data_IF_530264340410
#
_entry.id   IF_530264340410
#
_cell.length_a   1.000
_cell.length_b   1.000
_cell.length_c   1.000
_cell.angle_alpha   90.00
_cell.angle_beta   90.00
_cell.angle_gamma   90.00
#
_symmetry.space_group_name_H-M   'P 1'
#
loop_
_entity.id
_entity.type
_entity.pdbx_description
1 polymer ?
#
# COMPACT_ATOMS: atom_id res chain seq x y z
N UNK A 1 -10.25 -1.75 -4.56
CA UNK A 1 -11.73 -1.94 -3.40
C UNK A 1 -11.44 -3.99 -3.38
N UNK A 2 -11.45 -4.67 -4.52
CA UNK A 2 -11.93 -6.00 -4.19
C UNK A 2 -11.01 -6.46 -3.98
N UNK A 3 -9.52 -6.46 -4.61
CA UNK A 3 -8.43 -7.16 -4.48
C UNK A 3 -8.32 -7.30 -2.71
N UNK A 4 -8.04 -5.78 -2.32
CA UNK A 4 -7.80 -5.22 -0.95
C UNK A 4 -9.02 -6.08 0.19
N UNK A 5 -10.32 -6.18 -0.47
CA UNK A 5 -11.39 -6.95 0.42
C UNK A 5 -11.32 -8.46 0.23
N UNK A 6 -10.59 -8.79 -0.65
CA UNK A 6 -10.39 -10.63 -0.35
C UNK A 6 -9.32 -10.55 0.39
N UNK A 7 -8.29 -10.14 0.28
CA UNK A 7 -7.09 -9.61 1.56
C UNK A 7 -7.06 -9.45 2.83
N UNK A 8 -8.57 -9.35 3.69
CA UNK A 8 -9.32 -8.80 4.58
C UNK A 8 -8.29 -9.13 5.92
N UNK A 9 -7.71 -10.34 6.32
CA UNK A 9 -6.93 -10.66 7.75
C UNK A 9 -5.58 -10.32 6.94
N UNK A 10 -4.62 -10.15 5.86
CA UNK A 10 -3.52 -9.74 5.61
C UNK A 10 -2.59 -8.62 6.21
N UNK A 11 -3.15 -7.58 6.82
CA UNK A 11 -3.10 -6.61 7.32
C UNK A 11 -3.27 -5.34 6.57
N UNK A 12 -2.34 -3.93 6.80
CA UNK A 12 -2.52 -2.99 6.24
C UNK A 12 -2.46 -2.32 4.98
N UNK A 13 -2.80 -1.82 4.28
CA UNK A 13 -2.27 -1.81 2.99
C UNK A 13 -1.76 0.01 2.89
N UNK A 14 -1.29 0.19 1.53
CA UNK A 14 -0.46 1.55 1.32
C UNK A 14 -0.59 1.84 -0.41
N UNK A 15 -1.71 3.17 -0.91
CA UNK A 15 -2.11 3.00 -1.93
C UNK A 15 -1.02 4.45 -2.59
N UNK A 16 0.10 4.22 -3.60
CA UNK A 16 0.85 5.07 -3.72
C UNK A 16 0.40 5.89 -5.53
N UNK A 17 -0.48 7.25 -5.24
CA UNK A 17 -0.57 7.67 -6.35
C UNK A 17 0.18 9.40 -6.59
N UNK A 18 0.22 9.24 -8.00
CA UNK A 18 1.34 10.37 -8.54
C UNK A 18 1.10 11.49 -8.42
N UNK A 19 0.17 11.44 -7.54
CA UNK A 19 0.36 13.70 -6.87
C UNK A 19 -0.66 13.53 -5.81
N UNK A 20 -1.15 14.95 -4.90
CA UNK A 20 -1.90 14.73 -4.21
C UNK A 20 -3.44 14.80 -4.65
N UNK A 21 -3.72 15.27 -6.05
CA UNK A 21 -4.91 15.41 -6.36
C UNK A 21 -5.44 14.11 -6.46
N UNK A 22 -4.59 13.24 -7.60
CA UNK A 22 -5.01 11.95 -7.81
C UNK A 22 -5.01 11.11 -6.21
N UNK A 23 -4.54 11.32 -4.92
CA UNK A 23 -4.90 10.83 -3.59
C UNK A 23 -6.57 11.28 -3.65
N UNK A 24 -6.87 12.49 -4.07
CA UNK A 24 -8.28 12.47 -2.98
C UNK A 24 -9.54 12.18 -4.37
N UNK A 25 -8.70 12.39 -5.38
CA UNK A 25 -9.98 11.53 -6.80
C UNK A 25 -9.97 9.61 -6.21
N UNK A 26 -8.78 9.11 -5.59
CA UNK A 26 -8.44 7.85 -5.31
C UNK A 26 -9.51 7.11 -4.17
N UNK A 27 -9.33 8.51 -2.77
CA UNK A 27 -10.71 8.44 -1.88
C UNK A 27 -11.49 8.50 -2.11
N UNK A 28 -12.47 9.18 -3.14
CA UNK A 28 -13.81 9.33 -3.28
C UNK A 28 -13.81 8.14 -3.92
N UNK A 29 -13.00 7.71 -4.94
CA UNK A 29 -13.37 6.36 -5.77
C UNK A 29 -13.47 5.15 -5.01
N UNK A 30 -12.73 4.99 -3.88
CA UNK A 30 -12.77 3.33 -2.57
C UNK A 30 -13.44 4.00 -1.96
N UNK A 31 -14.07 5.24 -1.36
CA UNK A 31 -15.03 5.14 -0.43
C UNK A 31 -16.16 4.94 -1.45
N UNK A 32 -16.59 5.03 -2.68
CA UNK A 32 -17.56 4.68 -3.08
C UNK A 32 -17.44 3.34 -3.60
N UNK A 33 -16.50 2.56 -4.12
CA UNK A 33 -16.96 1.14 -4.24
C UNK A 33 -16.72 0.23 -3.03
N UNK A 34 -16.07 1.02 -1.84
CA UNK A 34 -16.27 -0.24 -0.48
C UNK A 34 -17.87 0.41 0.09
N UNK A 35 -18.15 1.28 -0.05
CA UNK A 35 -19.98 1.40 0.25
C UNK A 35 -20.74 0.02 -0.58
N UNK A 36 -20.40 0.06 -1.80
CA UNK A 36 -20.96 -0.81 -2.66
C UNK A 36 -20.16 -2.40 -2.49
N UNK A 37 -19.19 -2.66 -1.63
CA UNK A 37 -18.61 -4.07 -1.63
C UNK A 37 -19.56 -4.31 -0.03
N UNK A 38 -19.45 -3.08 1.02
CA UNK A 38 -20.42 -3.40 2.25
C UNK A 38 -21.59 -3.55 1.93
N UNK A 39 -22.34 -3.55 0.69
CA UNK A 39 -24.05 -4.20 0.49
C UNK A 39 -23.62 -5.41 -0.32
N UNK A 40 -22.85 -5.56 -0.53
CA UNK A 40 -22.57 -6.83 -1.49
C UNK A 40 -22.20 -8.18 -0.73
N UNK A 41 -21.86 -7.86 -0.04
CA UNK A 41 -21.22 -8.80 1.21
C UNK A 41 -22.51 -8.26 2.67
N UNK A 42 -23.67 -7.60 2.67
CA UNK A 42 -24.86 -7.52 3.39
C UNK A 42 -25.46 -8.60 2.27
N UNK A 43 -25.53 -8.69 1.70
CA UNK A 43 -26.44 -9.16 0.65
C UNK A 43 -25.74 -10.85 0.59
N UNK A 44 -24.97 -10.93 0.35
CA UNK A 44 -24.16 -12.72 0.46
C UNK A 44 -24.23 -13.19 1.97
N UNK A 45 -24.31 -12.31 2.92
CA UNK A 45 -24.71 -12.93 4.61
C UNK A 45 -26.53 -13.71 4.28
N UNK A 46 -27.26 -13.27 3.48
CA UNK A 46 -28.58 -13.30 3.59
C UNK A 46 -28.91 -15.24 2.97
N UNK A 47 -27.76 -15.38 2.44
CA UNK A 47 -27.49 -16.34 1.55
C UNK A 47 -26.47 -17.74 2.13
N UNK A 48 -26.33 -17.62 3.58
CA UNK A 48 -25.30 -18.87 4.00
C UNK A 48 -26.06 -20.27 4.01
N UNK A 49 -24.73 -20.82 3.99
CA UNK A 49 -25.19 -22.07 3.84
C UNK A 49 -25.06 -22.95 5.03
N UNK A 50 -24.28 -22.43 6.13
CA UNK A 50 -23.75 -23.41 7.29
C UNK A 50 -23.46 -22.33 8.46
N UNK A 51 -23.27 -22.56 9.82
CA UNK A 51 -23.13 -21.70 10.65
C UNK A 51 -21.11 -20.79 10.41
N UNK A 52 -20.29 -22.11 10.13
CA UNK A 52 -19.49 -21.32 9.42
C UNK A 52 -19.11 -20.34 8.70
N UNK A 53 -19.78 -20.84 7.42
CA UNK A 53 -19.87 -19.70 6.28
C UNK A 53 -20.31 -18.41 6.99
N UNK A 54 -21.64 -18.45 7.54
CA UNK A 54 -22.46 -17.14 8.48
C UNK A 54 -20.94 -16.48 9.54
N UNK A 55 -20.60 -16.86 10.08
CA UNK A 55 -19.22 -16.62 10.94
C UNK A 55 -18.03 -15.71 10.08
N UNK A 56 -17.44 -16.77 9.46
CA UNK A 56 -16.84 -16.06 8.49
C UNK A 56 -17.09 -14.65 7.73
N UNK A 57 -18.62 -14.85 6.83
CA UNK A 57 -18.89 -13.77 6.06
C UNK A 57 -19.21 -12.66 7.40
N UNK A 58 -19.93 -12.99 7.97
CA UNK A 58 -19.72 -11.84 9.41
C UNK A 58 -18.85 -10.86 9.95
N UNK A 59 -17.66 -11.82 10.11
CA UNK A 59 -15.99 -11.37 10.67
C UNK A 59 -15.53 -10.34 9.47
N UNK A 60 -16.02 -10.94 8.03
CA UNK A 60 -15.52 -10.09 7.15
C UNK A 60 -16.32 -8.68 7.22
N UNK A 61 -17.64 -8.85 7.07
CA UNK A 61 -18.80 -7.80 6.82
C UNK A 61 -17.83 -6.83 8.17
N UNK A 62 -17.95 -7.43 9.38
CA UNK A 62 -17.50 -6.76 10.35
C UNK A 62 -16.56 -5.68 10.32
N UNK A 63 -15.22 -6.55 9.42
CA UNK A 63 -14.08 -5.78 9.58
C UNK A 63 -14.09 -4.84 8.14
N UNK A 64 -15.01 -5.03 7.08
CA UNK A 64 -15.35 -4.22 6.25
C UNK A 64 -15.98 -2.74 6.82
N UNK A 65 -16.87 -2.88 7.50
CA UNK A 65 -17.18 -1.68 8.30
C UNK A 65 -16.67 -1.00 9.39
N UNK A 66 -15.84 -1.50 9.70
CA UNK A 66 -14.94 -1.12 10.65
C UNK A 66 -13.41 0.03 10.00
N UNK A 67 -13.13 -0.58 9.09
CA UNK A 67 -11.97 -0.32 7.69
C UNK A 67 -12.14 0.92 7.58
N UNK A 68 -11.13 2.11 7.84
CA UNK A 68 -10.66 3.36 7.87
C UNK A 68 -9.94 3.34 6.69
N UNK A 69 -9.92 4.85 5.86
CA UNK A 69 -8.97 4.73 5.34
C UNK A 69 -8.65 6.14 4.95
N UNK A 70 -8.00 6.47 4.87
CA UNK A 70 -7.49 8.15 4.30
C UNK A 70 -6.11 8.58 3.90
N UNK A 71 -6.28 9.42 3.15
CA UNK A 71 -5.55 10.76 2.63
C UNK A 71 -4.76 11.01 3.39
N UNK A 72 -3.23 10.71 2.88
CA UNK A 72 -1.83 11.48 3.66
C UNK A 72 -0.88 11.88 2.91
N UNK A 73 -1.41 13.54 2.63
CA UNK A 73 -0.29 14.25 2.09
C UNK A 73 0.22 15.29 2.66
N UNK A 74 1.08 15.58 2.31
CA UNK A 74 1.97 17.45 2.49
C UNK A 74 0.86 18.16 2.33
N UNK A 75 0.95 19.57 3.56
CA UNK A 75 0.84 20.58 3.00
C UNK A 75 1.07 21.57 2.17
N UNK A 76 0.31 21.81 1.59
CA UNK A 76 0.79 22.87 -0.18
C UNK A 76 0.28 24.42 0.09
N UNK A 77 0.47 25.67 -0.25
CA UNK A 77 0.37 26.87 -0.71
C UNK A 77 -0.99 26.78 -1.39
N UNK A 78 -1.93 27.11 -1.23
CA UNK A 78 -3.24 27.86 -1.92
C UNK A 78 -4.04 26.49 -2.61
N UNK A 79 -3.44 25.30 -1.88
CA UNK A 79 -4.35 23.90 -2.07
C UNK A 79 -5.63 23.98 -2.34
N UNK A 80 -6.25 24.48 -1.68
CA UNK A 80 -8.01 24.45 -1.72
C UNK A 80 -8.50 24.95 -2.96
N UNK A 81 -7.93 26.25 -3.08
CA UNK A 81 -7.98 26.60 -4.63
C UNK A 81 -7.73 25.98 -6.04
N UNK A 82 -6.15 25.21 -5.75
CA UNK A 82 -5.55 24.06 -6.66
C UNK A 82 -6.73 22.84 -6.86
N UNK A 83 -7.15 22.01 -5.48
CA UNK A 83 -8.05 21.28 -5.34
C UNK A 83 -9.64 21.52 -5.82
N UNK A 84 -9.92 22.96 -5.83
CA UNK A 84 -11.36 23.33 -6.51
C UNK A 84 -11.57 23.03 -8.26
N UNK A 85 -10.33 23.69 -9.02
CA UNK A 85 -10.16 23.26 -10.10
C UNK A 85 -10.72 21.89 -10.73
N UNK A 86 -10.55 21.31 -9.91
CA UNK A 86 -11.07 19.89 -10.21
C UNK A 86 -12.29 19.02 -9.28
N UNK A 87 -12.90 19.63 -9.03
CA UNK A 87 -14.09 19.56 -8.13
C UNK A 87 -13.88 18.37 -7.33
N UNK A 88 -12.82 19.06 -6.46
CA UNK A 88 -12.61 18.16 -5.21
C UNK A 88 -12.30 18.80 -3.86
N UNK A 89 -12.60 18.49 -2.78
CA UNK A 89 -12.28 19.40 -1.66
C UNK A 89 -11.63 18.44 -0.63
N UNK A 90 -10.09 19.19 -0.29
CA UNK A 90 -9.03 18.66 0.32
C UNK A 90 -8.91 18.95 1.93
N UNK A 91 -10.00 20.30 2.13
CA UNK A 91 -10.33 20.42 3.71
C UNK A 91 -10.86 18.87 5.08
N UNK A 92 -11.43 18.26 4.38
CA UNK A 92 -11.57 17.15 5.42
C UNK A 92 -10.84 16.42 5.78
N UNK A 93 -9.63 15.99 4.74
CA UNK A 93 -8.72 15.24 4.71
C UNK A 93 -7.93 15.88 5.30
N UNK A 94 -7.24 17.33 5.47
CA UNK A 94 -6.85 18.11 6.08
C UNK A 94 -7.11 18.30 7.29
N UNK A 95 -8.01 18.03 7.70
CA UNK A 95 -8.75 18.27 9.32
C UNK A 95 -8.70 17.23 9.98
N UNK A 96 -9.11 15.95 9.32
CA UNK A 96 -8.01 14.44 9.52
C UNK A 96 -7.17 14.41 10.33
N UNK A 97 -6.19 14.83 9.15
CA UNK A 97 -4.98 14.77 9.24
C UNK A 97 -4.34 15.92 10.90
N UNK A 98 -5.10 16.82 10.86
CA UNK A 98 -4.89 17.63 11.95
C UNK A 98 -5.12 16.96 12.98
N UNK A 99 -6.49 16.71 12.91
CA UNK A 99 -6.82 16.03 14.56
C UNK A 99 -6.33 14.97 15.45
N UNK A 100 -5.54 13.87 14.10
CA UNK A 100 -5.55 12.58 14.49
C UNK A 100 -3.82 12.41 14.13
N UNK A 101 -3.60 11.70 14.97
CA UNK A 101 -1.71 11.17 15.00
C UNK A 101 -1.74 10.05 13.90
N UNK A 102 -2.16 10.26 12.81
CA UNK A 102 -2.33 9.06 11.37
C UNK A 102 -1.24 8.26 11.68
N UNK A 103 0.11 8.48 11.51
CA UNK A 103 1.12 7.90 11.83
C UNK A 103 0.75 6.64 12.96
N UNK A 104 1.00 7.23 14.04
CA UNK A 104 0.66 6.44 15.17
C UNK A 104 -0.49 5.35 15.03
N UNK A 105 -1.86 5.51 14.54
CA UNK A 105 -2.95 5.18 14.56
C UNK A 105 -2.43 4.20 13.08
N UNK A 106 -2.01 4.08 11.97
CA UNK A 106 -1.02 3.69 11.06
C UNK A 106 -0.80 2.20 11.05
N UNK A 107 0.48 2.53 12.16
CA UNK A 107 1.35 1.98 13.29
C UNK A 107 0.91 0.89 13.79
N UNK A 108 -0.16 1.09 14.69
CA UNK A 108 -1.10 0.50 15.56
C UNK A 108 -1.87 -0.82 14.33
N UNK A 109 -1.49 -2.00 14.90
CA UNK A 109 -2.01 -2.94 13.96
C UNK A 109 -3.77 -3.34 14.30
N UNK A 110 -3.53 -2.83 15.62
CA UNK A 110 -5.35 -3.19 16.01
C UNK A 110 -6.28 -2.04 15.60
N UNK A 111 -5.37 -0.57 15.38
CA UNK A 111 -6.24 0.16 14.63
C UNK A 111 -7.08 -0.01 12.93
N UNK A 112 -8.37 0.52 13.10
CA UNK A 112 -9.10 0.43 11.93
C UNK A 112 -8.69 1.14 10.70
N UNK A 113 -7.84 2.16 10.94
CA UNK A 113 -7.04 2.60 10.17
C UNK A 113 -6.33 1.45 9.34
N UNK A 114 -7.03 1.10 8.32
CA UNK A 114 -6.07 0.24 7.24
C UNK A 114 -5.60 0.26 6.02
N UNK A 115 -5.76 1.58 5.23
CA UNK A 115 -5.58 1.92 4.13
C UNK A 115 -4.91 3.32 4.10
N UNK A 116 -3.85 3.48 3.98
CA UNK A 116 -3.26 4.68 3.40
C UNK A 116 -2.98 5.16 2.13
N UNK A 117 -3.61 6.17 1.80
CA UNK A 117 -3.47 7.26 0.30
C UNK A 117 -2.04 8.13 0.54
N UNK A 118 -1.25 7.60 -0.26
CA UNK A 118 -0.37 8.77 0.10
C UNK A 118 0.52 9.29 -1.07
N UNK A 119 1.09 10.40 -2.06
CA UNK A 119 1.88 10.37 -3.22
C UNK A 119 3.20 10.60 -2.90
N UNK A 120 3.73 10.97 -1.36
CA UNK A 120 5.50 10.63 -1.11
C UNK A 120 5.60 11.34 0.29
N UNK A 121 4.57 11.33 0.77
CA UNK A 121 4.57 11.23 2.79
C UNK A 121 4.61 9.57 2.58
N UNK A 122 5.01 9.12 3.86
CA UNK A 122 5.80 7.32 4.40
C UNK A 122 6.39 6.97 3.48
N UNK A 123 7.05 6.85 2.48
CA UNK A 123 7.68 6.38 1.38
C UNK A 123 9.23 6.31 1.53
N UNK A 124 9.53 7.10 2.50
CA UNK A 124 11.16 6.81 3.09
C UNK A 124 10.47 7.56 5.05
N UNK A 125 11.55 7.09 5.66
CA UNK A 125 11.61 7.02 6.92
C UNK A 125 10.54 7.01 7.68
N UNK A 126 9.32 5.90 7.33
CA UNK A 126 8.01 5.77 8.15
C UNK A 126 8.31 4.53 7.85
N UNK A 127 8.14 3.51 9.11
CA UNK A 127 8.22 2.52 9.12
C UNK A 127 6.92 1.64 9.88
N UNK A 128 6.44 0.75 9.06
CA UNK A 128 5.43 -0.28 9.52
C UNK A 128 5.45 -1.30 9.44
N UNK A 129 5.49 -2.38 10.48
CA UNK A 129 5.57 -3.53 10.40
C UNK A 129 4.53 -4.51 9.72
N UNK A 130 3.22 -3.80 10.21
CA UNK A 130 2.13 -4.55 9.66
C UNK A 130 1.89 -4.05 8.25
N UNK A 131 2.57 -3.35 7.60
CA UNK A 131 2.25 -3.07 5.82
C UNK A 131 2.38 -4.17 5.33
N UNK A 132 1.12 -4.85 4.52
CA UNK A 132 1.55 -6.05 3.81
C UNK A 132 1.06 -5.71 2.70
N UNK A 133 0.65 -4.93 1.96
CA UNK A 133 -0.09 -4.74 0.94
C UNK A 133 0.56 -3.31 0.19
N UNK A 134 1.21 -3.28 -1.24
CA UNK A 134 1.50 -2.19 -1.57
C UNK A 134 1.15 -1.65 -3.34
N UNK A 135 0.07 -0.85 -3.59
CA UNK A 135 -0.37 -0.48 -4.36
C UNK A 135 0.46 0.77 -5.07
N UNK A 136 0.98 0.62 -6.00
CA UNK A 136 2.07 1.65 -6.99
C UNK A 136 0.95 1.72 -8.09
N UNK A 137 0.67 3.41 -8.53
CA UNK A 137 0.25 4.50 -9.09
C UNK A 137 1.26 5.49 -9.43
N UNK A 138 2.50 5.21 -9.32
CA UNK A 138 3.46 6.18 -9.52
C UNK A 138 4.62 5.51 -9.79
N UNK A 139 5.42 6.10 -10.73
CA UNK A 139 6.97 5.92 -10.93
C UNK A 139 7.81 6.29 -10.12
N UNK A 140 8.32 5.62 -8.90
CA UNK A 140 9.69 5.88 -8.20
C UNK A 140 10.66 5.53 -8.76
N UNK A 141 11.78 6.20 -8.47
CA UNK A 141 13.16 6.11 -8.69
C UNK A 141 13.25 5.01 -7.78
N UNK A 142 14.44 4.21 -8.60
CA UNK A 142 15.14 2.88 -8.48
C UNK A 142 15.01 2.57 -6.60
N UNK A 143 16.16 3.94 -6.08
CA UNK A 143 16.45 3.99 -4.46
C UNK A 143 15.31 3.92 -3.88
N UNK A 144 14.13 5.13 -4.02
CA UNK A 144 13.20 4.87 -3.50
C UNK A 144 11.68 3.71 -3.44
N UNK A 145 11.81 3.06 -4.72
CA UNK A 145 11.30 2.27 -5.40
C UNK A 145 11.92 0.77 -4.02
N UNK A 146 12.79 0.79 -4.46
CA UNK A 146 13.84 -0.50 -3.23
C UNK A 146 13.46 -0.01 -2.13
N UNK A 147 13.52 0.96 -1.08
CA UNK A 147 13.27 1.67 0.35
C UNK A 147 11.99 1.16 0.22
N UNK A 148 10.60 0.93 -0.45
CA UNK A 148 9.58 1.14 -0.10
C UNK A 148 8.59 -0.22 -0.39
N UNK A 149 9.52 -0.80 -1.08
CA UNK A 149 9.26 -2.54 -1.21
C UNK A 149 10.17 -2.83 -0.05
N UNK A 150 11.19 -3.02 0.47
CA UNK A 150 11.71 -3.81 1.55
C UNK A 150 10.71 -3.42 2.73
N UNK A 151 10.05 -2.06 2.82
CA UNK A 151 9.00 -2.00 4.13
C UNK A 151 7.87 -2.95 4.25
N UNK A 152 7.21 -3.17 2.47
CA UNK A 152 6.16 -4.11 2.31
C UNK A 152 6.38 -5.29 2.80
N UNK A 153 8.11 -5.54 2.54
CA UNK A 153 8.50 -7.07 2.38
C UNK A 153 8.99 -7.82 3.96
N UNK A 154 9.11 -6.33 5.26
CA UNK A 154 9.42 -7.23 6.39
C UNK A 154 8.35 -8.21 7.04
N UNK A 155 9.33 -9.41 7.15
CA UNK A 155 8.58 -10.16 8.25
C UNK A 155 8.13 -9.41 9.83
N UNK A 156 6.52 -10.12 9.64
CA UNK A 156 6.11 -10.05 10.91
C UNK A 156 5.35 -10.74 10.84
N UNK A 157 5.23 -10.88 12.45
CA UNK A 157 3.85 -12.21 13.30
C UNK A 157 2.98 -12.25 12.18
N UNK A 158 2.23 -13.39 11.60
CA UNK A 158 1.50 -13.74 10.70
C UNK A 158 1.91 -13.08 9.04
N UNK A 159 2.59 -12.69 8.70
CA UNK A 159 3.29 -12.46 7.28
C UNK A 159 4.50 -12.44 7.30
N UNK A 160 4.39 -14.06 6.16
CA UNK A 160 5.67 -13.80 5.61
C UNK A 160 6.40 -12.76 4.44
N UNK A 161 5.41 -12.60 3.92
CA UNK A 161 5.73 -11.54 2.93
C UNK A 161 4.66 -10.53 2.68
N UNK A 162 5.60 -9.37 2.10
CA UNK A 162 4.30 -8.26 1.02
C UNK A 162 4.30 -8.48 -0.42
N UNK A 163 2.69 -7.72 -0.60
CA UNK A 163 2.18 -8.39 -1.63
C UNK A 163 2.44 -6.43 -2.47
N UNK A 164 3.06 -6.47 -3.72
CA UNK A 164 3.00 -5.44 -4.68
C UNK A 164 2.48 -5.43 -5.49
N UNK A 165 1.30 -4.67 -5.59
CA UNK A 165 0.76 -4.54 -6.98
C UNK A 165 0.81 -3.48 -7.77
N UNK A 166 1.85 -3.87 -8.95
CA UNK A 166 1.93 -2.42 -9.70
C UNK A 166 1.31 -2.40 -10.97
N UNK A 167 0.57 -1.11 -10.87
CA UNK A 167 0.05 -0.71 -12.03
C UNK A 167 0.38 0.06 -13.45
N UNK A 168 1.57 0.41 -13.04
CA UNK A 168 2.31 1.05 -14.24
C UNK A 168 3.77 0.68 -14.57
N UNK A 169 4.28 -0.95 -14.43
CA UNK A 169 4.82 -1.78 -15.31
C UNK A 169 6.21 -1.37 -14.47
N UNK A 170 6.24 -0.76 -13.05
CA UNK A 170 7.85 -0.55 -12.57
C UNK A 170 8.51 -1.27 -12.31
N UNK A 171 7.97 -2.55 -11.60
CA UNK A 171 8.94 -3.61 -11.21
C UNK A 171 9.20 -4.49 -12.50
N UNK A 172 8.79 -4.23 -13.59
CA UNK A 172 9.17 -5.20 -14.94
C UNK A 172 10.33 -4.07 -15.78
N UNK A 173 10.27 -2.87 -15.13
CA UNK A 173 11.69 -2.15 -15.38
C UNK A 173 12.78 -1.88 -14.76
N UNK A 174 12.27 -2.63 -13.30
CA UNK A 174 13.34 -2.70 -12.19
C UNK A 174 14.17 -4.16 -12.58
N UNK A 175 13.12 -5.16 -13.06
CA UNK A 175 13.55 -6.61 -13.48
C UNK A 175 14.43 -6.57 -14.51
N UNK A 176 14.68 -5.66 -15.25
CA UNK A 176 15.23 -5.54 -16.44
C UNK A 176 16.38 -5.11 -16.22
N UNK A 177 16.60 -3.76 -15.05
CA UNK A 177 17.90 -3.13 -14.70
C UNK A 177 18.94 -3.99 -14.04
N UNK A 178 18.06 -4.96 -12.77
CA UNK A 178 18.63 -5.66 -12.23
C UNK A 178 19.64 -7.10 -12.99
N UNK A 179 18.62 -7.67 -13.88
CA UNK A 179 19.15 -8.47 -15.06
C UNK A 179 20.64 -8.18 -15.49
N UNK A 180 20.73 -6.43 -15.84
CA UNK A 180 21.37 -6.38 -16.57
C UNK A 180 22.87 -5.86 -15.78
N UNK A 181 22.49 -5.54 -14.68
CA UNK A 181 23.59 -5.24 -13.36
C UNK A 181 24.09 -6.83 -12.89
N UNK A 182 23.06 -8.02 -12.56
CA UNK A 182 23.53 -8.84 -12.13
C UNK A 182 24.58 -10.13 -13.44
N UNK A 183 24.82 -9.77 -14.46
CA UNK A 183 25.38 -10.38 -15.92
C UNK A 183 26.40 -9.43 -16.05
N UNK A 184 27.07 -8.48 -15.21
CA UNK A 184 27.78 -7.34 -15.30
C UNK A 184 28.98 -7.13 -14.39
N UNK A 185 29.75 -8.05 -13.46
CA UNK A 185 30.71 -8.07 -12.78
C UNK A 185 31.57 -8.58 -12.18
N UNK A 186 32.46 -9.09 -13.29
CA UNK A 186 33.83 -8.69 -13.01
C UNK A 186 34.61 -7.86 -12.93
N UNK A 187 35.10 -7.03 -12.00
CA UNK A 187 35.77 -5.92 -12.00
C UNK A 187 36.42 -6.04 -10.83
N UNK A 188 37.34 -6.25 -10.48
CA UNK A 188 37.83 -5.77 -9.02
C UNK A 188 38.18 -4.65 -8.47
N UNK A 189 38.20 -4.50 -6.82
CA UNK A 189 38.64 -3.33 -6.36
C UNK A 189 37.55 -2.11 -6.04
N UNK A 190 37.13 -1.61 -4.61
CA UNK A 190 36.77 -0.77 -4.18
C UNK A 190 35.47 -0.88 -2.93
N UNK A 191 36.51 -1.24 -1.78
CA UNK A 191 35.75 -0.44 -0.82
C UNK A 191 33.96 0.25 -0.26
N UNK A 192 33.22 -0.18 -0.62
CA UNK A 192 31.58 0.46 -0.82
C UNK A 192 30.93 -0.04 0.30
N UNK A 193 29.90 0.44 1.22
CA UNK A 193 28.98 0.25 1.67
C UNK A 193 27.84 -0.31 0.97
N UNK A 194 28.09 -1.17 -0.06
CA UNK A 194 26.93 -1.69 -1.03
C UNK A 194 26.94 -3.12 -0.77
N UNK A 195 27.45 -3.75 0.01
CA UNK A 195 27.26 -5.14 0.62
C UNK A 195 26.00 -5.13 1.26
N UNK A 196 25.07 -4.88 2.10
CA UNK A 196 23.90 -4.96 2.38
C UNK A 196 22.94 -4.54 1.19
N UNK A 197 23.19 -3.73 0.25
CA UNK A 197 22.40 -3.51 -0.57
C UNK A 197 22.16 -4.68 -1.71
N UNK A 198 23.07 -5.32 -1.66
CA UNK A 198 22.97 -6.26 -2.80
C UNK A 198 22.73 -7.62 -2.31
N UNK A 199 22.95 -7.94 -1.29
CA UNK A 199 22.04 -8.96 -0.88
C UNK A 199 20.76 -8.88 -0.53
N UNK A 200 19.89 -7.58 -0.26
CA UNK A 200 18.74 -7.06 0.09
C UNK A 200 18.15 -7.52 -1.68
N UNK A 201 18.76 -7.19 -2.75
CA UNK A 201 18.53 -7.24 -4.19
C UNK A 201 18.20 -9.02 -4.58
N UNK A 202 19.62 -9.48 -4.03
CA UNK A 202 19.39 -10.70 -4.64
C UNK A 202 18.28 -11.47 -4.09
N UNK A 203 17.99 -11.36 -2.61
CA UNK A 203 16.54 -11.79 -1.85
C UNK A 203 15.59 -11.42 -2.38
N UNK A 204 15.49 -10.34 -2.87
CA UNK A 204 14.67 -9.31 -3.63
C UNK A 204 14.14 -10.31 -5.14
N UNK A 205 15.16 -10.76 -5.72
CA UNK A 205 15.39 -11.09 -7.14
C UNK A 205 14.88 -12.92 -6.80
N UNK A 206 15.35 -13.58 -5.58
CA UNK A 206 15.34 -14.66 -5.45
C UNK A 206 13.48 -15.09 -5.27
N UNK A 207 13.05 -14.48 -4.46
CA UNK A 207 11.24 -14.24 -3.93
C UNK A 207 10.75 -13.68 -5.28
N UNK A 208 10.99 -12.79 -6.30
CA UNK A 208 10.29 -12.83 -7.27
C UNK A 208 10.53 -14.11 -8.27
N UNK A 209 11.22 -14.63 -8.22
CA UNK A 209 11.45 -15.74 -9.25
C UNK A 209 10.59 -17.41 -8.41
N UNK A 210 10.63 -17.50 -7.44
CA UNK A 210 10.02 -18.77 -7.15
C UNK A 210 8.29 -18.00 -7.20
N UNK A 211 8.19 -17.05 -7.20
CA UNK A 211 6.61 -16.85 -7.53
C UNK A 211 5.98 -16.67 -9.26
N UNK A 212 7.18 -17.33 -9.93
CA UNK A 212 7.00 -17.33 -11.58
C UNK A 212 7.10 -18.78 -11.88
N UNK A 213 6.85 -19.53 -10.96
CA UNK A 213 6.67 -21.10 -11.29
C UNK A 213 5.62 -21.72 -10.91
#
# INVERSE_FOLDING_TARGET
>A
VNHYSTMWETGKAMLVCIDKVTCVKMYNLIDKYWKLKIKEQENEMKNCLDEQDEKEKSNKLQWLKETEYAVVVSEEQNEIDKFKKWDLDIIPHREKMKKRDLATEFKDNSNPFRLAIVCAMWLTGFDVKSLSILYLDKVLKEHTLMQTIARANRVYEGKNNGLIVDYIGVLKNLREALSKYGTGTNTEGGDSPIGEEKDLIEELVEAIRERSE
#
